data_IF_069838702149
#
_entry.id   IF_069838702149
#
_cell.length_a   1.000
_cell.length_b   1.000
_cell.length_c   1.000
_cell.angle_alpha   90.00
_cell.angle_beta   90.00
_cell.angle_gamma   90.00
#
_symmetry.space_group_name_H-M   'P 1'
#
loop_
_entity.id
_entity.type
_entity.pdbx_description
1 polymer ?
#
# COMPACT_ATOMS: atom_id res chain seq x y z
N UNK A 1 -15.94 -13.22 -9.35
CA UNK A 1 -15.31 -11.96 -8.41
C UNK A 1 -16.41 -11.97 -7.45
N UNK A 2 -15.61 -11.47 -6.49
CA UNK A 2 -16.03 -10.78 -5.04
C UNK A 2 -17.48 -10.40 -5.27
N UNK A 3 -18.61 -11.03 -4.94
CA UNK A 3 -20.06 -9.81 -4.76
C UNK A 3 -19.79 -8.85 -4.69
N UNK A 4 -20.83 -7.65 -5.33
CA UNK A 4 -20.53 -6.61 -4.48
C UNK A 4 -21.98 -6.07 -4.42
N UNK A 5 -22.28 -5.09 -3.80
CA UNK A 5 -23.48 -4.63 -3.35
C UNK A 5 -24.56 -4.70 -2.57
N UNK A 6 -23.54 -5.22 -1.45
CA UNK A 6 -24.07 -5.52 0.02
C UNK A 6 -24.79 -3.77 0.97
N UNK A 7 -25.66 -4.39 1.51
CA UNK A 7 -25.82 -3.43 2.54
C UNK A 7 -25.42 -3.04 4.00
N UNK A 8 -24.30 -3.77 4.13
CA UNK A 8 -23.35 -3.80 5.42
C UNK A 8 -21.90 -3.90 5.12
N UNK A 9 -21.38 -3.34 5.99
CA UNK A 9 -19.73 -3.91 6.35
C UNK A 9 -19.95 -5.17 6.49
N UNK A 10 -20.30 -5.88 7.63
CA UNK A 10 -20.22 -7.14 8.10
C UNK A 10 -20.92 -8.26 7.14
N UNK A 11 -21.66 -7.72 6.25
CA UNK A 11 -22.26 -8.47 5.02
C UNK A 11 -21.26 -9.00 4.05
N UNK A 12 -20.86 -7.65 3.51
CA UNK A 12 -19.88 -7.82 2.44
C UNK A 12 -18.57 -8.66 3.50
N UNK A 13 -17.90 -8.54 4.34
CA UNK A 13 -17.05 -9.32 4.79
C UNK A 13 -17.38 -10.76 4.99
N UNK A 14 -18.42 -11.25 5.31
CA UNK A 14 -18.79 -12.51 5.54
C UNK A 14 -19.22 -13.19 3.94
N UNK A 15 -19.74 -12.39 3.12
CA UNK A 15 -19.77 -12.49 1.29
C UNK A 15 -18.19 -13.08 0.65
N UNK A 16 -17.43 -11.85 1.29
CA UNK A 16 -16.40 -12.36 0.96
C UNK A 16 -15.51 -13.47 1.21
N UNK A 17 -15.68 -13.82 2.51
CA UNK A 17 -14.83 -15.13 3.00
C UNK A 17 -15.21 -15.89 2.80
N UNK A 18 -16.58 -16.37 2.86
CA UNK A 18 -17.48 -17.32 1.74
C UNK A 18 -16.90 -17.62 0.77
N UNK A 19 -16.92 -16.33 -0.38
CA UNK A 19 -16.25 -16.62 -2.18
C UNK A 19 -14.82 -16.79 -1.58
N UNK A 20 -13.80 -16.43 -0.68
CA UNK A 20 -12.54 -17.12 -0.62
C UNK A 20 -12.41 -18.78 -0.37
N UNK A 21 -13.58 -18.83 0.75
CA UNK A 21 -12.92 -20.16 1.02
C UNK A 21 -13.54 -21.28 -0.35
N UNK A 22 -14.08 -20.84 -0.93
CA UNK A 22 -14.50 -21.37 -2.44
C UNK A 22 -13.82 -21.48 -3.08
N UNK A 23 -12.83 -20.17 -3.40
CA UNK A 23 -12.10 -19.95 -4.53
C UNK A 23 -10.78 -19.78 -4.58
N UNK A 24 -10.31 -19.60 -3.31
CA UNK A 24 -8.46 -19.78 -3.11
C UNK A 24 -7.68 -21.04 -3.25
N UNK A 25 -6.90 -20.47 -3.88
CA UNK A 25 -5.89 -21.73 -4.32
C UNK A 25 -4.87 -21.19 -2.44
N UNK A 26 -5.17 -22.43 -1.42
CA UNK A 26 -4.59 -22.60 -0.34
C UNK A 26 -3.23 -22.64 -0.95
N UNK A 27 -1.95 -21.62 0.16
CA UNK A 27 -1.05 -21.86 0.49
C UNK A 27 -0.31 -22.13 1.35
N UNK A 28 -1.12 -22.57 2.72
CA UNK A 28 -0.64 -23.05 3.93
C UNK A 28 -2.20 -24.12 4.26
N UNK A 29 -1.37 -25.33 5.29
CA UNK A 29 -2.24 -26.09 6.21
C UNK A 29 -3.69 -25.51 6.76
N UNK A 30 -2.82 -24.21 7.27
CA UNK A 30 -3.53 -23.61 8.45
C UNK A 30 -4.90 -22.60 7.46
N UNK A 31 -5.62 -23.31 6.87
CA UNK A 31 -6.69 -22.76 5.85
C UNK A 31 -7.55 -21.57 6.61
N UNK A 32 -8.01 -21.72 7.84
CA UNK A 32 -8.38 -20.58 8.48
C UNK A 32 -8.30 -19.52 9.10
N UNK A 33 -6.61 -19.51 9.23
CA UNK A 33 -5.91 -18.43 9.49
C UNK A 33 -5.36 -17.48 7.94
N UNK A 34 -5.41 -18.42 7.06
CA UNK A 34 -5.34 -17.67 5.84
C UNK A 34 -6.20 -16.79 5.17
N UNK A 35 -7.26 -17.48 5.15
CA UNK A 35 -8.56 -16.72 5.13
C UNK A 35 -8.81 -15.74 5.86
N UNK A 36 -8.83 -15.75 7.35
CA UNK A 36 -9.38 -14.94 8.32
C UNK A 36 -8.33 -13.69 7.59
N UNK A 37 -6.79 -13.98 7.15
CA UNK A 37 -5.32 -12.50 6.91
C UNK A 37 -6.22 -12.20 5.43
N UNK A 38 -6.93 -12.35 4.94
CA UNK A 38 -6.99 -12.20 3.46
C UNK A 38 -8.54 -11.66 3.13
N UNK A 39 -8.82 -11.60 4.32
CA UNK A 39 -10.55 -10.89 4.66
C UNK A 39 -10.60 -9.68 4.96
N UNK A 40 -11.55 -8.54 4.44
CA UNK A 40 -12.07 -7.19 4.77
C UNK A 40 -11.61 -7.65 6.51
N UNK A 41 -11.09 -6.86 7.33
CA UNK A 41 -11.21 -6.63 8.18
C UNK A 41 -11.64 -5.64 9.42
N UNK A 42 -12.07 -4.82 10.34
CA UNK A 42 -12.56 -3.96 10.75
C UNK A 42 -11.98 -3.98 12.18
N UNK A 43 -11.46 -2.32 12.32
CA UNK A 43 -11.34 -2.23 14.21
C UNK A 43 -12.09 -1.01 14.25
N UNK A 44 -12.74 -1.14 15.71
CA UNK A 44 -13.46 -0.71 16.17
C UNK A 44 -12.72 0.21 17.73
N UNK A 45 -12.92 1.59 17.67
CA UNK A 45 -12.49 2.25 18.85
C UNK A 45 -13.28 2.01 19.88
N UNK A 46 -12.55 1.95 21.42
CA UNK A 46 -13.09 2.08 22.23
C UNK A 46 -14.97 2.73 22.60
N UNK A 47 -14.87 4.40 22.13
CA UNK A 47 -16.17 4.72 22.34
C UNK A 47 -16.39 5.04 20.59
N UNK A 48 -17.69 5.61 21.01
CA UNK A 48 -18.12 5.67 19.33
C UNK A 48 -17.33 6.31 18.30
N UNK A 49 -17.34 5.87 16.88
CA UNK A 49 -15.87 6.83 16.15
C UNK A 49 -16.98 7.91 15.73
N UNK A 50 -16.36 9.04 15.48
CA UNK A 50 -16.86 10.16 14.64
C UNK A 50 -16.12 10.06 13.24
N UNK A 51 -15.03 9.54 13.08
CA UNK A 51 -14.25 9.45 11.99
C UNK A 51 -13.59 8.15 11.70
N UNK A 52 -13.92 7.45 10.81
CA UNK A 52 -13.97 6.48 10.00
C UNK A 52 -12.77 5.90 8.72
N UNK A 53 -12.10 5.75 8.49
CA UNK A 53 -11.38 5.44 7.81
C UNK A 53 -11.53 4.28 6.58
N UNK A 54 -11.53 4.06 5.51
CA UNK A 54 -11.19 2.71 4.62
C UNK A 54 -10.17 2.90 3.94
N UNK A 55 -9.49 1.38 4.08
CA UNK A 55 -7.48 1.11 3.49
C UNK A 55 -8.06 0.08 2.40
N UNK A 56 -7.40 0.31 1.24
CA UNK A 56 -7.26 -0.38 -0.06
C UNK A 56 -6.04 -0.91 -0.23
N UNK A 57 -5.61 -2.32 -0.41
CA UNK A 57 -4.84 -2.80 -0.85
C UNK A 57 -4.04 -2.46 -1.79
N UNK A 58 -2.45 -3.05 -2.43
CA UNK A 58 -2.08 -2.77 -3.43
C UNK A 58 -2.25 -3.73 -4.53
N UNK A 59 -1.90 -3.64 -5.76
CA UNK A 59 -2.15 -4.79 -6.58
C UNK A 59 -1.50 -6.34 -6.66
N UNK A 60 -1.61 -7.67 -6.31
CA UNK A 60 -1.15 -8.61 -6.01
C UNK A 60 -1.33 -8.61 -4.53
N UNK A 61 -1.99 -7.75 -3.68
CA UNK A 61 -1.86 -7.97 -1.99
C UNK A 61 -2.97 -8.23 -0.96
N UNK A 62 -3.19 -8.01 0.06
CA UNK A 62 -4.42 -8.89 0.62
C UNK A 62 -4.78 -7.30 1.72
N UNK A 63 -5.98 -7.54 2.31
CA UNK A 63 -6.24 -6.68 3.02
C UNK A 63 -5.48 -6.71 4.32
N UNK A 64 -4.70 -7.77 5.06
CA UNK A 64 -3.35 -7.42 5.94
C UNK A 64 -2.38 -6.19 5.58
N UNK A 65 -2.21 -6.05 4.35
CA UNK A 65 -1.26 -5.09 4.56
C UNK A 65 -1.30 -3.66 5.43
N UNK A 66 -2.43 -3.86 5.75
CA UNK A 66 -3.09 -2.90 6.92
C UNK A 66 -3.25 -2.66 8.36
N UNK A 67 -2.96 -4.49 8.75
CA UNK A 67 -3.29 -5.13 10.00
C UNK A 67 -2.87 -4.21 11.03
N UNK A 68 -1.41 -3.36 10.89
CA UNK A 68 -0.70 -2.26 11.81
C UNK A 68 -1.69 -1.42 11.69
N UNK A 69 -1.30 -0.46 10.58
CA UNK A 69 -1.64 0.73 10.36
C UNK A 69 -3.66 0.93 10.63
N UNK A 70 -4.25 -0.12 10.64
CA UNK A 70 -5.42 -0.22 10.82
C UNK A 70 -5.88 -0.17 12.47
N UNK A 71 -5.08 -1.06 13.29
CA UNK A 71 -5.28 -1.28 14.75
C UNK A 71 -4.40 0.02 15.19
N UNK A 72 -3.69 0.95 14.74
CA UNK A 72 -2.64 2.17 15.13
C UNK A 72 -4.15 3.11 15.11
N UNK A 73 -4.53 3.66 14.11
CA UNK A 73 -5.67 4.71 13.48
C UNK A 73 -7.00 3.90 14.66
N UNK A 74 -7.37 2.69 15.00
CA UNK A 74 -8.38 2.64 15.98
C UNK A 74 -8.13 2.79 16.94
N UNK A 75 -6.74 2.66 17.47
CA UNK A 75 -6.05 3.34 18.82
C UNK A 75 -6.13 4.60 18.68
N UNK A 76 -6.44 5.32 17.73
CA UNK A 76 -6.38 6.73 17.59
C UNK A 76 -8.32 7.38 17.54
N UNK A 77 -9.03 6.33 17.63
CA UNK A 77 -10.59 6.74 17.89
C UNK A 77 -11.77 6.61 16.35
N UNK A 78 -10.71 5.96 15.16
CA UNK A 78 -10.91 5.70 13.76
C UNK A 78 -12.08 4.73 13.73
N UNK A 79 -13.24 4.47 13.36
CA UNK A 79 -13.67 3.14 12.96
C UNK A 79 -12.68 2.34 11.61
N UNK A 80 -12.12 1.68 11.54
CA UNK A 80 -11.47 1.76 10.56
C UNK A 80 -11.51 0.20 9.49
N UNK A 81 -11.65 -0.16 8.43
CA UNK A 81 -11.88 -0.86 7.55
C UNK A 81 -11.03 -1.66 6.34
N UNK A 82 -10.87 -2.41 6.19
CA UNK A 82 -10.27 -2.86 4.79
C UNK A 82 -11.16 -3.31 4.02
N UNK A 83 -10.73 -3.29 2.14
CA UNK A 83 -11.11 -3.73 1.37
C UNK A 83 -10.46 -4.62 0.51
N UNK A 84 -11.24 -5.90 0.12
CA UNK A 84 -10.70 -6.65 -0.74
C UNK A 84 -10.87 -6.30 -2.32
N UNK A 85 -9.75 -6.15 -2.77
CA UNK A 85 -10.43 -5.58 -4.39
C UNK A 85 -10.49 -6.68 -4.96
N UNK A 86 -11.30 -6.74 -6.21
CA UNK A 86 -12.16 -8.05 -7.17
C UNK A 86 -10.73 -8.10 -7.88
N UNK A 87 -10.87 -9.77 -7.88
CA UNK A 87 -9.29 -10.70 -8.48
C UNK A 87 -8.62 -11.01 -7.43
N UNK A 88 -8.23 -10.40 -6.19
CA UNK A 88 -7.71 -10.05 -4.93
C UNK A 88 -8.00 -11.67 -3.85
N UNK A 89 -7.02 -11.85 -2.87
CA UNK A 89 -7.48 -12.88 -1.73
C UNK A 89 -7.34 -14.25 -2.16
N UNK A 90 -7.79 -14.66 -3.87
CA UNK A 90 -7.68 -16.24 -4.35
C UNK A 90 -6.83 -16.75 -5.10
N UNK A 91 -6.44 -16.35 -6.26
CA UNK A 91 -5.69 -17.02 -6.89
C UNK A 91 -5.24 -15.76 -8.54
N UNK A 92 -3.82 -15.68 -8.63
CA UNK A 92 -3.72 -14.46 -9.54
C UNK A 92 -4.12 -14.59 -10.93
N UNK A 93 -4.75 -16.10 -11.55
CA UNK A 93 -5.30 -15.88 -12.47
C UNK A 93 -6.81 -15.19 -12.51
N UNK A 94 -7.15 -14.82 -11.20
CA UNK A 94 -8.53 -14.42 -10.77
C UNK A 94 -8.81 -12.87 -11.53
N UNK A 95 -7.49 -12.04 -11.86
CA UNK A 95 -7.23 -10.89 -12.32
C UNK A 95 -7.17 -10.96 -13.66
N UNK A 96 -7.19 -11.84 -14.60
CA UNK A 96 -7.42 -12.16 -16.19
C UNK A 96 -8.71 -10.89 -16.41
N UNK A 97 -9.77 -11.08 -15.75
CA UNK A 97 -10.95 -10.58 -16.31
C UNK A 97 -11.44 -9.64 -15.63
N UNK A 98 -10.86 -8.95 -14.51
CA UNK A 98 -11.23 -7.74 -13.81
C UNK A 98 -10.90 -6.48 -14.52
N UNK A 99 -11.62 -5.82 -14.13
CA UNK A 99 -11.65 -3.96 -14.72
C UNK A 99 -11.53 -3.06 -13.65
N UNK A 100 -10.70 -1.92 -14.19
CA UNK A 100 -10.71 -0.70 -13.70
C UNK A 100 -12.14 -0.39 -12.18
N UNK A 101 -12.88 -0.76 -13.56
CA UNK A 101 -14.54 -0.17 -12.51
C UNK A 101 -15.03 -1.25 -11.51
N UNK A 102 -14.62 -2.57 -11.71
CA UNK A 102 -14.79 -3.01 -10.57
C UNK A 102 -14.46 -2.82 -9.12
N UNK A 103 -13.18 -2.32 -9.16
CA UNK A 103 -12.26 -1.51 -8.23
C UNK A 103 -12.66 -0.36 -7.96
N UNK A 104 -13.50 0.80 -8.54
CA UNK A 104 -14.29 1.61 -8.43
C UNK A 104 -15.35 1.43 -8.10
N UNK A 105 -16.33 0.53 -8.14
CA UNK A 105 -17.49 0.41 -7.51
C UNK A 105 -17.23 -0.06 -6.20
N UNK A 106 -16.50 -1.11 -5.78
CA UNK A 106 -16.01 -0.94 -4.69
C UNK A 106 -15.48 0.06 -3.90
N UNK A 107 -14.97 1.07 -4.04
CA UNK A 107 -14.41 2.43 -3.34
C UNK A 107 -15.68 3.01 -3.41
N UNK A 108 -16.60 3.06 -3.93
CA UNK A 108 -17.63 3.86 -4.08
C UNK A 108 -18.55 2.95 -2.85
N UNK A 109 -18.82 2.10 -2.99
CA UNK A 109 -19.83 1.02 -1.74
C UNK A 109 -19.21 1.12 -0.70
N UNK A 110 -17.82 1.00 -0.48
CA UNK A 110 -17.29 0.68 0.98
C UNK A 110 -16.88 2.07 1.16
N UNK A 111 -16.91 3.11 0.74
CA UNK A 111 -16.81 4.86 1.64
C UNK A 111 -18.80 4.99 1.75
N UNK A 112 -19.33 4.52 0.83
CA UNK A 112 -20.83 5.12 0.92
C UNK A 112 -21.31 4.17 2.41
N UNK A 113 -20.70 3.01 2.41
CA UNK A 113 -21.19 2.20 3.81
C UNK A 113 -20.69 2.65 5.03
N UNK A 114 -19.34 3.22 5.15
CA UNK A 114 -18.83 3.86 6.25
C UNK A 114 -19.75 4.97 6.35
N UNK A 115 -19.88 5.94 5.59
CA UNK A 115 -20.59 7.36 5.82
C UNK A 115 -22.03 7.04 6.36
N UNK A 116 -22.40 5.86 6.23
CA UNK A 116 -23.67 5.95 7.04
C UNK A 116 -23.35 5.73 8.39
N UNK A 117 -22.09 5.44 8.97
CA UNK A 117 -21.77 5.09 10.24
C UNK A 117 -20.85 6.32 11.04
N UNK A 118 -20.55 7.09 10.40
CA UNK A 118 -19.41 7.93 10.83
C UNK A 118 -19.92 9.06 9.93
N UNK A 119 -20.00 10.55 11.01
CA UNK A 119 -19.79 11.97 9.92
C UNK A 119 -18.90 12.20 9.15
N UNK A 120 -17.70 11.82 9.25
CA UNK A 120 -16.34 12.08 8.90
C UNK A 120 -15.68 11.05 7.85
N UNK A 121 -15.44 10.69 6.83
CA UNK A 121 -15.01 9.91 6.05
C UNK A 121 -13.70 9.94 5.38
N UNK A 122 -12.58 9.38 6.02
CA UNK A 122 -10.93 9.24 5.54
C UNK A 122 -10.79 7.82 4.54
N UNK A 123 -10.25 8.26 3.59
CA UNK A 123 -9.66 6.85 2.75
C UNK A 123 -8.32 6.75 2.97
N UNK A 124 -8.09 5.92 2.82
CA UNK A 124 -7.05 5.43 2.50
C UNK A 124 -5.98 4.19 1.43
N UNK A 125 -4.85 3.91 0.80
CA UNK A 125 -4.57 2.83 0.20
C UNK A 125 -3.22 2.77 0.02
N UNK A 126 -2.53 1.79 -0.71
CA UNK A 126 -1.19 1.33 -0.67
C UNK A 126 -0.82 1.42 -2.00
N UNK A 127 0.26 2.08 -2.93
CA UNK A 127 0.22 1.70 -4.65
C UNK A 127 -1.01 1.70 -4.99
N UNK A 128 -1.51 1.16 -5.99
CA UNK A 128 -2.95 0.67 -6.69
C UNK A 128 -4.34 1.52 -6.08
N UNK A 129 -4.31 0.72 -4.94
CA UNK A 129 -5.21 1.33 -3.47
C UNK A 129 -5.07 3.10 -2.94
N UNK A 130 -4.19 3.25 -3.14
CA UNK A 130 -3.92 4.60 -2.54
C UNK A 130 -4.44 5.49 -3.69
N UNK A 131 -4.12 5.33 -5.63
CA UNK A 131 -4.90 5.89 -6.75
C UNK A 131 -5.91 5.82 -6.46
N UNK A 132 -6.52 4.10 -6.02
CA UNK A 132 -7.97 4.24 -6.02
C UNK A 132 -8.89 5.29 -5.54
N UNK A 133 -8.16 5.85 -3.83
CA UNK A 133 -8.55 6.11 -2.96
C UNK A 133 -8.84 7.65 -3.03
N UNK A 134 -7.37 8.13 -4.05
CA UNK A 134 -7.15 9.43 -4.30
C UNK A 134 -8.02 9.97 -5.53
N UNK A 135 -8.31 9.29 -6.42
CA UNK A 135 -9.01 9.06 -7.52
C UNK A 135 -10.63 9.12 -7.30
N UNK A 136 -11.07 8.54 -6.20
CA UNK A 136 -12.38 8.77 -5.47
C UNK A 136 -12.69 10.16 -4.80
N UNK A 137 -11.49 10.10 -4.14
CA UNK A 137 -11.84 11.56 -3.24
C UNK A 137 -11.65 12.56 -3.80
N UNK A 138 -10.44 12.91 -5.08
CA UNK A 138 -11.10 13.82 -5.88
C UNK A 138 -12.23 14.57 -6.71
N UNK A 139 -13.08 13.51 -6.68
CA UNK A 139 -14.60 13.79 -7.47
C UNK A 139 -15.46 14.08 -6.17
N UNK A 140 -15.07 13.35 -4.77
CA UNK A 140 -16.07 13.92 -3.34
C UNK A 140 -16.01 14.23 -2.74
N UNK A 141 -16.08 15.98 -2.52
CA UNK A 141 -15.48 16.71 -1.50
C UNK A 141 -15.65 16.76 -0.25
N UNK A 142 -16.85 15.39 0.10
CA UNK A 142 -17.50 15.37 1.54
C UNK A 142 -16.31 14.32 2.15
N UNK A 143 -15.05 13.79 0.87
CA UNK A 143 -13.91 12.71 1.79
C UNK A 143 -13.20 14.20 2.66
N UNK A 144 -13.36 13.47 3.96
CA UNK A 144 -12.73 14.33 4.33
C UNK A 144 -10.99 14.34 4.81
N UNK A 145 -10.07 13.38 4.29
CA UNK A 145 -9.22 13.32 4.17
C UNK A 145 -8.04 12.26 3.45
N UNK A 146 -7.18 11.67 3.10
CA UNK A 146 -6.49 10.78 2.78
C UNK A 146 -5.05 10.67 3.22
N UNK A 147 -5.04 8.80 3.64
CA UNK A 147 -4.10 8.42 4.07
C UNK A 147 -3.32 7.26 2.68
N UNK A 148 -1.98 7.76 2.26
CA UNK A 148 -1.58 7.47 1.61
C UNK A 148 -0.16 6.95 1.68
N UNK A 149 0.32 5.30 1.37
CA UNK A 149 1.61 4.47 1.18
C UNK A 149 1.60 4.14 -0.05
N UNK A 150 3.24 4.40 -0.60
CA UNK A 150 3.24 4.63 -1.65
C UNK A 150 3.06 4.74 -2.78
N UNK A 151 2.26 5.60 -3.09
CA UNK A 151 0.82 6.08 -4.21
C UNK A 151 1.92 5.95 -5.77
N UNK A 152 1.20 4.80 -6.62
CA UNK A 152 1.79 5.03 -7.75
C UNK A 152 1.26 5.76 -8.76
N UNK A 153 1.22 6.96 -8.60
CA UNK A 153 0.96 7.55 -9.74
C UNK A 153 1.57 7.73 -11.19
N UNK A 154 2.86 7.17 -10.71
CA UNK A 154 3.41 6.97 -12.36
C UNK A 154 4.32 5.56 -11.89
N UNK A 155 4.96 4.97 -12.80
CA UNK A 155 5.69 3.69 -12.80
C UNK A 155 6.87 4.05 -12.49
N UNK A 156 8.13 3.10 -12.32
CA UNK A 156 9.01 3.62 -12.57
C UNK A 156 10.07 2.30 -13.70
N UNK A 157 8.89 2.00 -14.21
CA UNK A 157 9.47 1.26 -15.62
C UNK A 157 8.98 1.95 -16.75
N UNK A 158 9.94 1.49 -17.48
CA UNK A 158 10.03 2.54 -18.85
C UNK A 158 9.06 1.70 -19.83
N UNK A 159 8.42 2.58 -20.80
CA UNK A 159 7.17 1.84 -21.44
C UNK A 159 6.06 1.05 -20.79
N UNK A 160 5.69 1.35 -19.63
CA UNK A 160 4.63 0.84 -18.71
C UNK A 160 3.00 1.14 -19.52
N UNK A 161 3.02 2.29 -20.83
CA UNK A 161 2.08 2.86 -20.70
C UNK A 161 1.31 1.68 -22.93
N UNK A 162 2.13 1.02 -22.67
CA UNK A 162 2.00 -0.22 -23.64
C UNK A 162 0.97 -1.16 -23.36
N UNK A 163 1.41 -1.47 -21.71
CA UNK A 163 1.14 -3.03 -21.11
C UNK A 163 -1.20 -3.05 -21.50
N UNK A 164 -1.51 -2.04 -21.40
CA UNK A 164 -2.76 -2.35 -22.10
C UNK A 164 -3.45 -3.04 -23.26
N UNK A 165 -2.30 -2.36 -24.21
CA UNK A 165 -2.32 -2.98 -25.84
C UNK A 165 -2.00 -4.77 -25.13
N UNK A 166 -0.72 -4.78 -24.81
CA UNK A 166 -0.25 -6.24 -24.27
C UNK A 166 -0.86 -6.84 -23.81
N UNK A 167 -1.84 -6.54 -23.02
CA UNK A 167 -3.06 -7.53 -21.79
C UNK A 167 -3.93 -7.95 -22.96
N UNK A 168 -4.28 -7.04 -24.48
CA UNK A 168 -5.20 -7.87 -25.11
C UNK A 168 -4.73 -9.34 -25.68
N UNK A 169 -3.47 -9.39 -26.16
CA UNK A 169 -2.53 -10.33 -26.77
C UNK A 169 -1.52 -11.36 -25.78
N UNK A 170 -1.92 -10.81 -24.82
CA UNK A 170 -0.77 -11.81 -24.23
C UNK A 170 -1.26 -11.83 -22.55
N UNK A 171 -2.01 -12.69 -22.13
CA UNK A 171 -2.60 -13.27 -20.58
C UNK A 171 -1.61 -12.99 -19.79
N UNK A 172 0.02 -13.68 -19.35
CA UNK A 172 0.91 -13.17 -18.82
C UNK A 172 1.77 -12.93 -19.59
N UNK A 173 2.54 -11.45 -18.71
CA UNK A 173 4.10 -11.36 -19.45
C UNK A 173 4.61 -12.13 -18.86
N UNK A 174 4.91 -12.68 -17.51
CA UNK A 174 5.96 -14.32 -16.97
C UNK A 174 4.94 -14.90 -16.98
N UNK A 175 5.21 -15.82 -17.93
CA UNK A 175 4.28 -17.37 -18.28
C UNK A 175 4.13 -18.20 -16.49
N UNK A 176 3.37 -18.12 -16.06
CA UNK A 176 3.33 -19.36 -14.71
C UNK A 176 3.69 -20.27 -14.77
N UNK A 177 4.91 -20.59 -13.90
CA UNK A 177 5.38 -21.91 -13.82
C UNK A 177 5.24 -22.45 -12.62
N UNK A 178 5.29 -23.85 -12.67
CA UNK A 178 4.78 -25.35 -11.43
C UNK A 178 6.07 -25.05 -10.48
N UNK A 179 7.25 -24.89 -11.07
CA UNK A 179 8.44 -24.70 -9.99
C UNK A 179 8.49 -23.96 -9.66
N UNK A 180 7.65 -23.21 -9.54
CA UNK A 180 7.75 -21.50 -8.43
C UNK A 180 6.36 -20.86 -7.81
N UNK A 181 6.50 -20.77 -6.74
CA UNK A 181 5.13 -20.72 -6.22
C UNK A 181 4.41 -19.21 -6.96
N UNK A 182 3.63 -19.08 -7.66
CA UNK A 182 2.76 -17.66 -7.98
C UNK A 182 2.10 -16.91 -6.94
N UNK A 183 1.73 -17.29 -5.64
CA UNK A 183 1.62 -16.37 -4.31
C UNK A 183 2.25 -16.78 -3.17
N UNK A 184 2.30 -16.22 -2.42
CA UNK A 184 1.95 -16.91 -0.56
C UNK A 184 0.68 -16.67 -0.12
N UNK A 185 0.84 -16.95 1.30
CA UNK A 185 -0.45 -16.94 1.78
C UNK A 185 -0.95 -15.82 1.89
N UNK A 186 -0.24 -14.58 1.14
CA UNK A 186 -1.10 -13.10 1.72
C UNK A 186 -0.95 -12.43 0.28
N UNK A 187 0.08 -12.72 -0.61
CA UNK A 187 0.44 -11.75 -1.52
C UNK A 187 0.73 -12.83 -3.07
N UNK A 188 0.07 -12.46 -4.33
CA UNK A 188 0.22 -12.54 -5.71
C UNK A 188 1.87 -12.17 -5.89
N UNK A 189 2.87 -13.41 -5.85
CA UNK A 189 3.98 -12.94 -6.36
C UNK A 189 4.37 -12.78 -8.04
N UNK A 190 3.28 -13.08 -8.83
CA UNK A 190 2.97 -12.85 -10.12
C UNK A 190 1.41 -12.77 -10.41
N UNK A 191 1.81 -11.30 -11.27
CA UNK A 191 -0.04 -10.91 -12.12
C UNK A 191 0.03 -11.11 -13.29
N UNK A 192 -1.37 -11.19 -13.30
CA UNK A 192 -1.37 -11.38 -15.21
C UNK A 192 -1.06 -9.92 -16.15
N UNK A 193 -1.04 -9.89 -16.74
CA UNK A 193 -0.32 -8.75 -17.92
C UNK A 193 -1.83 -7.65 -17.94
N UNK A 194 -3.14 -8.54 -17.75
CA UNK A 194 -4.21 -7.55 -17.17
C UNK A 194 -4.17 -6.66 -16.03
N UNK A 195 -3.91 -7.23 -14.51
CA UNK A 195 -3.59 -6.89 -13.42
C UNK A 195 -2.70 -5.55 -13.31
N UNK A 196 -1.73 -5.64 -14.29
CA UNK A 196 -0.70 -4.50 -14.83
C UNK A 196 -1.29 -3.41 -15.33
N UNK A 197 -2.15 -3.70 -16.63
CA UNK A 197 -3.05 -2.60 -17.18
C UNK A 197 -4.08 -2.00 -16.46
N UNK A 198 -4.61 -2.97 -15.94
CA UNK A 198 -5.50 -1.72 -14.32
C UNK A 198 -4.97 -1.13 -13.70
N UNK A 199 -3.73 -1.32 -12.99
CA UNK A 199 -2.95 -0.53 -12.56
C UNK A 199 -2.65 0.47 -13.06
N UNK A 200 -1.92 0.59 -14.93
CA UNK A 200 -1.67 1.56 -15.24
C UNK A 200 -2.88 2.55 -15.32
N UNK A 201 -4.24 1.77 -15.62
CA UNK A 201 -5.29 2.87 -16.27
C UNK A 201 -5.47 3.73 -14.69
N UNK A 202 -5.65 3.18 -13.44
CA UNK A 202 -5.20 3.85 -12.40
C UNK A 202 -4.77 5.25 -12.04
N UNK A 203 -3.49 4.84 -12.80
CA UNK A 203 -2.00 5.86 -12.52
C UNK A 203 -2.68 6.74 -13.26
N UNK A 204 -3.20 6.44 -14.46
CA UNK A 204 -3.53 7.80 -15.98
C UNK A 204 -4.46 8.52 -15.19
N UNK A 205 -5.51 7.57 -14.54
CA UNK A 205 -6.76 8.62 -14.14
C UNK A 205 -6.62 9.27 -13.44
N UNK A 206 -5.69 9.21 -12.26
CA UNK A 206 -5.45 10.15 -11.36
C UNK A 206 -4.67 11.46 -11.68
N UNK A 207 -3.51 11.09 -12.18
CA UNK A 207 -2.10 11.71 -12.97
C UNK A 207 -3.53 12.83 -13.83
N UNK A 208 -4.14 12.55 -14.86
CA UNK A 208 -5.31 13.41 -15.09
C UNK A 208 -6.42 13.98 -14.51
N UNK A 209 -7.01 13.54 -13.32
CA UNK A 209 -7.69 14.52 -12.82
C UNK A 209 -7.37 15.45 -11.56
N UNK A 210 -5.81 15.10 -10.78
CA UNK A 210 -4.94 15.62 -9.88
C UNK A 210 -4.45 17.19 -10.78
N UNK A 211 -4.17 17.03 -12.49
CA UNK A 211 -3.68 17.63 -13.14
C UNK A 211 -5.19 18.88 -12.89
N UNK A 212 -5.98 18.84 -13.35
CA UNK A 212 -7.31 19.51 -13.67
C UNK A 212 -7.55 20.33 -12.73
N UNK A 213 -7.47 19.49 -10.95
CA UNK A 213 -7.81 20.35 -9.90
C UNK A 213 -6.68 19.53 -8.66
N UNK A 214 -6.26 20.58 -7.46
CA UNK A 214 -5.44 20.20 -6.64
C UNK A 214 -6.39 19.64 -5.34
N UNK A 215 -6.10 18.57 -4.73
CA UNK A 215 -6.73 18.26 -3.41
C UNK A 215 -6.12 19.15 -2.19
N UNK A 216 -7.50 19.63 -1.98
CA UNK A 216 -7.06 20.93 -0.62
C UNK A 216 -7.57 20.19 1.03
N UNK A 217 -7.89 18.97 1.23
CA UNK A 217 -8.05 18.58 2.54
C UNK A 217 -6.72 17.63 2.71
N UNK A 218 -6.89 17.26 3.70
CA UNK A 218 -5.67 16.65 4.66
C UNK A 218 -5.26 15.38 4.35
N UNK A 219 -4.23 15.09 3.69
CA UNK A 219 -3.72 14.45 3.49
C UNK A 219 -1.95 13.93 4.21
N UNK A 220 -2.01 12.28 4.25
CA UNK A 220 -0.54 11.94 4.84
C UNK A 220 -0.27 11.17 3.49
N UNK A 221 1.14 11.50 3.12
CA UNK A 221 1.76 10.61 2.19
C UNK A 221 2.86 10.26 2.51
N UNK A 222 3.14 9.30 2.51
CA UNK A 222 4.53 8.04 2.97
C UNK A 222 5.19 7.41 1.33
N UNK A 223 6.85 7.57 1.84
CA UNK A 223 7.22 7.32 0.66
C UNK A 223 9.02 6.47 1.45
N UNK A 224 9.31 5.66 0.42
CA UNK A 224 10.78 5.54 0.52
C UNK A 224 11.29 5.64 -0.92
N UNK A 225 12.43 6.37 -0.99
CA UNK A 225 13.61 7.27 -1.61
C UNK A 225 13.63 5.62 -3.04
N UNK A 226 14.19 4.94 -2.41
CA UNK A 226 14.73 3.59 -3.05
C UNK A 226 13.01 2.59 -3.18
N UNK A 227 12.00 3.30 -3.59
CA UNK A 227 11.07 2.66 -3.87
C UNK A 227 11.27 1.88 -5.41
N UNK A 228 11.49 0.80 -5.88
CA UNK A 228 12.05 0.50 -7.02
C UNK A 228 10.27 0.26 -8.11
N UNK A 229 8.79 0.34 -7.31
CA UNK A 229 8.10 -0.02 -8.20
C UNK A 229 7.23 1.56 -8.67
N UNK A 230 7.87 3.07 -8.28
CA UNK A 230 6.79 4.36 -8.01
C UNK A 230 7.90 4.93 -8.64
N UNK A 231 7.58 6.14 -9.56
CA UNK A 231 8.28 7.04 -9.38
C UNK A 231 7.88 8.05 -8.23
N UNK A 232 9.24 7.92 -7.60
CA UNK A 232 9.11 9.00 -6.07
C UNK A 232 9.36 10.49 -6.27
N UNK A 233 9.83 10.63 -7.17
CA UNK A 233 10.04 12.00 -7.81
C UNK A 233 8.82 12.77 -8.26
N UNK A 234 8.33 11.89 -9.01
CA UNK A 234 6.86 12.64 -9.75
C UNK A 234 5.72 13.29 -8.72
N UNK A 235 5.70 11.62 -7.23
CA UNK A 235 4.81 11.89 -6.30
C UNK A 235 5.29 12.99 -5.19
N UNK A 236 6.55 13.10 -4.91
CA UNK A 236 6.96 14.40 -4.09
C UNK A 236 6.71 15.54 -4.90
N UNK A 237 7.15 15.92 -6.20
CA UNK A 237 6.57 16.73 -7.03
C UNK A 237 4.99 16.90 -7.04
N UNK A 238 4.26 16.02 -7.31
CA UNK A 238 2.93 16.38 -7.15
C UNK A 238 2.22 17.07 -5.84
N UNK A 239 3.08 16.25 -4.60
CA UNK A 239 2.72 16.55 -3.35
C UNK A 239 2.93 18.23 -3.11
N UNK A 240 4.08 18.53 -3.48
CA UNK A 240 4.24 19.88 -3.31
C UNK A 240 3.60 21.10 -4.10
N UNK A 241 3.12 20.54 -5.16
CA UNK A 241 2.50 21.51 -6.22
C UNK A 241 0.63 21.24 -6.19
N UNK A 242 0.19 20.03 -5.91
CA UNK A 242 -1.21 19.15 -5.99
C UNK A 242 -1.68 19.24 -4.62
N UNK A 243 -0.81 18.88 -3.32
CA UNK A 243 -1.59 18.62 -1.88
C UNK A 243 -1.83 20.11 -1.24
N UNK A 244 -2.41 20.72 -1.68
CA UNK A 244 -2.43 22.47 -0.78
C UNK A 244 -2.98 22.70 0.66
N UNK A 245 -3.45 21.75 1.50
CA UNK A 245 -4.43 21.84 2.59
C UNK A 245 -2.42 21.89 3.50
N UNK A 246 -2.70 23.26 4.34
CA UNK A 246 -1.94 23.61 5.11
C UNK A 246 -1.06 22.18 6.01
N UNK A 247 -2.11 20.88 6.44
CA UNK A 247 -1.79 20.37 7.61
C UNK A 247 -1.26 18.99 6.82
N UNK A 248 -1.16 18.85 5.34
CA UNK A 248 -0.77 17.51 4.32
C UNK A 248 0.68 18.02 5.32
N UNK A 249 1.14 16.14 5.21
CA UNK A 249 2.72 15.88 5.46
C UNK A 249 2.71 14.99 4.25
N UNK A 250 3.98 14.47 3.84
CA UNK A 250 4.42 14.02 3.14
C UNK A 250 5.81 13.11 4.19
N UNK A 251 5.82 12.16 4.41
CA UNK A 251 7.35 11.18 4.94
C UNK A 251 7.64 10.50 4.06
N UNK A 252 9.07 11.55 3.77
CA UNK A 252 10.30 10.67 2.97
C UNK A 252 11.15 9.54 3.77
N UNK A 253 11.49 8.70 3.01
CA UNK A 253 12.23 8.04 3.88
C UNK A 253 13.96 7.92 2.43
N UNK A 254 14.65 8.31 2.82
CA UNK A 254 15.89 8.53 2.56
C UNK A 254 16.54 9.66 2.20
N UNK A 255 17.10 9.71 1.37
CA UNK A 255 18.07 11.33 1.08
C UNK A 255 16.88 12.14 -0.14
N UNK A 256 16.38 13.48 -0.02
CA UNK A 256 16.08 14.25 -0.67
C UNK A 256 16.39 14.52 -2.12
N UNK A 257 16.04 14.25 -3.51
CA UNK A 257 16.74 14.83 -4.76
C UNK A 257 17.90 15.99 -4.42
N UNK A 258 18.70 16.13 -5.26
CA UNK A 258 19.91 17.57 -5.09
C UNK A 258 18.78 18.84 -5.29
N UNK A 259 18.86 19.77 -4.81
CA UNK A 259 18.58 20.44 -4.51
C UNK A 259 17.09 21.35 -3.89
N UNK A 260 16.30 20.17 -3.38
CA UNK A 260 16.13 19.89 -2.32
C UNK A 260 15.58 20.31 -1.52
N UNK A 261 17.15 19.78 -0.84
CA UNK A 261 17.48 19.79 0.34
C UNK A 261 18.40 21.39 0.82
N UNK A 262 18.25 21.84 -0.25
CA UNK A 262 19.53 23.17 0.07
C UNK A 262 18.14 24.71 0.80
N UNK A 263 16.99 24.22 0.54
CA UNK A 263 15.59 24.79 1.86
C UNK A 263 15.84 24.28 3.06
N UNK A 264 16.40 23.24 3.53
CA UNK A 264 16.57 22.83 4.44
C UNK A 264 17.62 22.99 5.54
N UNK A 265 18.48 24.31 6.21
CA UNK A 265 19.26 24.43 7.14
C UNK A 265 18.48 24.00 8.34
N UNK A 266 18.97 23.01 9.33
CA UNK A 266 18.47 22.92 10.79
C UNK A 266 17.71 24.47 11.51
N UNK A 267 16.17 24.69 11.52
CA UNK A 267 16.00 26.28 11.64
C UNK A 267 14.59 25.64 12.45
N UNK A 268 15.36 26.06 13.72
CA UNK A 268 14.27 25.88 14.63
C UNK A 268 13.91 27.44 15.09
N UNK A 269 13.60 28.02 13.67
CA UNK A 269 13.69 29.34 13.91
C UNK A 269 13.17 29.73 12.56
N UNK A 270 11.32 29.63 12.67
CA UNK A 270 10.53 30.52 11.88
C UNK A 270 9.73 29.49 11.49
N UNK A 271 8.12 30.17 12.25
CA UNK A 271 7.44 29.16 12.34
C UNK A 271 6.80 28.49 10.79
N UNK A 272 7.23 28.10 10.28
CA UNK A 272 6.98 27.09 8.66
C UNK A 272 7.43 25.86 9.51
N UNK A 273 7.18 25.12 9.74
CA UNK A 273 6.23 23.42 9.53
C UNK A 273 6.80 23.15 7.90
N UNK A 274 7.49 22.85 8.20
CA UNK A 274 7.85 22.25 6.64
C UNK A 274 7.15 20.66 6.27
N UNK A 275 6.33 20.50 5.15
CA UNK A 275 5.06 19.70 4.97
C UNK A 275 6.07 18.64 4.55
N UNK A 276 6.99 18.38 4.11
CA UNK A 276 7.78 17.49 4.25
C UNK A 276 8.71 16.80 5.38
N UNK A 277 8.87 15.65 5.58
CA UNK A 277 9.46 15.46 6.59
C UNK A 277 10.59 14.04 6.52
N UNK A 278 11.70 14.17 7.13
CA UNK A 278 12.13 13.73 6.13
C UNK A 278 13.08 12.08 7.20
N UNK A 279 13.30 10.69 7.02
CA UNK A 279 14.26 9.88 7.81
C UNK A 279 15.28 9.15 7.28
N UNK A 280 16.43 9.20 7.72
CA UNK A 280 17.28 8.20 6.69
C UNK A 280 16.50 6.98 6.72
N UNK A 281 16.89 6.16 5.82
CA UNK A 281 16.07 5.10 5.70
C UNK A 281 17.27 3.53 5.44
N UNK A 282 18.56 3.82 6.26
CA UNK A 282 19.81 3.72 6.20
C UNK A 282 20.21 3.48 7.71
N UNK A 283 19.78 1.88 8.14
CA UNK A 283 19.92 2.06 9.43
C UNK A 283 20.78 0.50 10.11
N UNK A 284 22.12 1.02 9.65
CA UNK A 284 23.22 -0.23 9.80
C UNK A 284 23.29 -1.58 11.08
N UNK A 285 22.86 -0.63 12.06
CA UNK A 285 22.19 -1.49 13.64
C UNK A 285 21.73 -1.99 13.26
N UNK A 286 20.06 -1.98 12.01
CA UNK A 286 19.04 -2.89 12.58
C UNK A 286 19.08 -3.64 11.03
N UNK A 287 20.84 -3.75 10.47
CA UNK A 287 20.90 -4.56 9.46
C UNK A 287 19.73 -3.98 7.87
N UNK A 288 19.35 -2.68 8.25
CA UNK A 288 18.64 -1.95 6.92
C UNK A 288 19.64 -1.31 5.91
N UNK A 289 19.69 -2.04 4.84
CA UNK A 289 20.78 -1.05 4.22
C UNK A 289 19.97 0.20 3.14
N UNK A 290 18.78 -0.19 2.84
CA UNK A 290 17.54 0.69 2.24
C UNK A 290 15.96 0.18 2.70
N UNK A 291 14.99 1.62 2.20
CA UNK A 291 13.54 1.20 2.85
C UNK A 291 13.35 0.76 1.16
N UNK A 292 12.24 -0.44 1.85
CA UNK A 292 11.24 -0.33 0.56
C UNK A 292 9.88 -0.46 0.11
N UNK A 293 9.38 -0.18 -1.27
CA UNK A 293 7.83 0.00 -1.40
C UNK A 293 6.86 -0.66 -0.40
N UNK A 294 7.29 -2.27 0.60
CA UNK A 294 6.57 -2.71 1.58
C UNK A 294 7.27 -1.95 2.87
N UNK A 295 8.18 -1.46 3.23
CA UNK A 295 8.91 -1.06 4.21
C UNK A 295 8.05 -0.16 5.04
N UNK A 296 6.97 0.55 4.52
CA UNK A 296 6.08 1.89 4.95
C UNK A 296 4.87 1.21 5.73
N UNK A 297 4.72 -0.15 5.82
CA UNK A 297 3.18 -0.80 6.50
C UNK A 297 3.06 -1.20 7.61
N UNK A 298 4.14 -2.17 7.44
CA UNK A 298 4.51 -2.68 8.97
C UNK A 298 4.76 -2.08 10.14
N UNK A 299 4.10 -2.87 11.33
CA UNK A 299 5.21 -2.87 12.65
C UNK A 299 6.83 -3.85 12.76
N UNK A 300 7.57 -3.30 13.60
CA UNK A 300 8.62 -4.18 13.74
C UNK A 300 8.41 -5.30 14.55
N UNK A 301 7.37 -5.23 15.00
CA UNK A 301 6.64 -6.34 16.02
C UNK A 301 5.41 -7.29 15.07
N UNK A 302 5.23 -7.22 13.72
CA UNK A 302 4.16 -7.77 13.07
C UNK A 302 4.56 -8.84 13.16
N UNK A 303 3.89 -10.16 13.63
CA UNK A 303 4.25 -11.24 13.80
C UNK A 303 4.66 -11.99 12.74
N UNK A 304 3.74 -11.58 11.13
CA UNK A 304 4.15 -12.04 9.88
C UNK A 304 5.34 -11.22 8.58
N UNK A 305 5.48 -10.00 8.90
CA UNK A 305 6.51 -9.29 8.22
C UNK A 305 7.50 -8.34 9.14
N UNK A 306 7.51 -8.73 10.37
CA UNK A 306 8.08 -7.68 11.60
C UNK A 306 9.66 -8.29 11.66
N UNK A 307 10.60 -8.01 12.57
CA UNK A 307 11.74 -8.09 12.41
C UNK A 307 11.86 -9.57 12.89
N UNK A 308 10.96 -10.26 13.39
CA UNK A 308 11.34 -11.76 13.81
C UNK A 308 9.85 -12.06 13.08
N UNK A 309 9.40 -11.70 12.01
CA UNK A 309 8.45 -12.29 11.04
C UNK A 309 8.60 -13.76 10.00
N UNK A 310 7.47 -14.51 10.53
CA UNK A 310 7.64 -15.66 9.41
C UNK A 310 7.57 -15.28 7.87
N UNK A 311 7.22 -14.45 7.58
CA UNK A 311 7.29 -14.27 6.02
C UNK A 311 8.05 -13.39 5.44
N UNK A 312 9.76 -14.02 5.88
CA UNK A 312 10.93 -13.46 5.16
C UNK A 312 10.79 -13.65 3.46
N UNK A 313 10.91 -12.19 3.03
CA UNK A 313 10.88 -12.36 1.65
C UNK A 313 11.96 -12.29 0.85
N UNK A 314 12.97 -13.64 0.64
CA UNK A 314 14.22 -13.72 0.14
C UNK A 314 14.39 -13.58 -1.14
N UNK A 315 13.57 -13.55 -1.95
CA UNK A 315 13.60 -13.73 -3.48
C UNK A 315 13.43 -12.08 -3.43
N UNK A 316 14.26 -11.60 -3.74
CA UNK A 316 14.57 -9.93 -3.44
C UNK A 316 15.34 -9.45 -4.90
N UNK A 317 15.58 -10.16 -6.15
CA UNK A 317 16.46 -9.76 -7.12
C UNK A 317 17.85 -10.04 -6.87
N UNK A 318 18.46 -10.58 -5.84
CA UNK A 318 19.64 -10.93 -5.41
C UNK A 318 20.06 -12.58 -6.14
N UNK A 319 21.07 -13.05 -6.42
CA UNK A 319 21.61 -14.16 -7.11
C UNK A 319 21.00 -15.10 -6.49
N UNK A 320 21.36 -16.27 -7.11
CA UNK A 320 20.47 -17.83 -6.62
C UNK A 320 21.28 -18.41 -5.74
N UNK A 321 22.51 -17.90 -5.51
CA UNK A 321 23.15 -18.77 -4.04
C UNK A 321 23.19 -17.04 -2.68
N UNK A 322 22.60 -16.19 -2.77
CA UNK A 322 22.35 -15.85 -1.52
C UNK A 322 20.78 -15.69 -1.63
N UNK A 323 19.59 -15.45 -2.61
CA UNK A 323 18.83 -16.33 -2.42
C UNK A 323 18.57 -17.96 -1.40
N UNK A 324 19.52 -18.61 -1.91
CA UNK A 324 19.33 -20.04 -1.38
C UNK A 324 19.60 -19.83 0.22
N UNK A 325 21.02 -18.94 0.48
CA UNK A 325 21.21 -18.77 2.17
C UNK A 325 20.07 -18.09 2.69
N UNK A 326 19.37 -17.32 2.14
CA UNK A 326 18.68 -16.40 2.70
C UNK A 326 17.22 -17.02 2.93
N UNK A 327 17.40 -18.09 2.56
CA UNK A 327 16.34 -19.15 2.54
C UNK A 327 16.42 -20.50 3.72
N UNK A 328 17.37 -20.96 3.87
CA UNK A 328 18.20 -21.65 4.39
C UNK A 328 18.28 -20.74 6.19
N UNK A 329 17.85 -20.06 6.29
CA UNK A 329 17.81 -18.82 7.54
C UNK A 329 18.61 -17.83 7.93
N UNK A 330 20.00 -17.91 6.96
CA UNK A 330 21.30 -17.31 7.37
C UNK A 330 20.56 -15.73 7.56
N UNK A 331 21.04 -15.17 8.85
CA UNK A 331 21.86 -13.75 9.15
C UNK A 331 21.72 -12.68 7.77
N UNK A 332 20.16 -11.93 7.58
CA UNK A 332 20.30 -11.28 6.40
C UNK A 332 20.16 -9.87 6.93
N UNK A 333 20.58 -8.90 5.92
CA UNK A 333 20.43 -7.71 5.67
C UNK A 333 19.13 -7.22 5.27
N UNK A 334 18.01 -6.12 5.03
CA UNK A 334 16.87 -6.04 5.03
C UNK A 334 17.01 -4.74 3.77
N UNK A 335 16.65 -4.60 2.43
CA UNK A 335 16.34 -3.80 1.52
C UNK A 335 14.98 -3.66 0.63
N UNK A 336 15.37 -3.06 -1.05
CA UNK A 336 14.68 -2.86 -1.87
C UNK A 336 14.24 -4.12 -2.79
N UNK A 337 14.10 -3.68 -3.63
CA UNK A 337 14.53 -4.65 -4.73
C UNK A 337 15.77 -4.56 -5.76
N UNK A 338 16.39 -5.62 -5.76
CA UNK A 338 17.54 -5.93 -6.69
C UNK A 338 18.53 -5.38 -5.68
N UNK A 339 18.96 -4.39 -4.94
CA UNK A 339 19.64 -4.00 -4.21
C UNK A 339 21.01 -4.90 -3.74
N UNK A 340 22.07 -4.66 -3.87
CA UNK A 340 23.19 -5.67 -3.50
C UNK A 340 24.27 -4.94 -3.40
N UNK A 341 24.87 -5.55 -2.06
CA UNK A 341 25.55 -4.92 -1.52
C UNK A 341 26.78 -6.30 -1.45
N UNK A 342 28.50 -6.21 -1.23
CA UNK A 342 29.47 -7.26 -1.46
C UNK A 342 29.36 -8.12 0.25
N UNK A 343 29.51 -9.21 0.52
CA UNK A 343 29.16 -9.94 1.26
C UNK A 343 28.05 -9.87 2.65
N UNK A 344 26.66 -9.08 1.96
CA UNK A 344 25.43 -9.19 2.36
C UNK A 344 24.46 -9.86 1.78
N UNK A 345 23.61 -10.67 2.25
CA UNK A 345 22.42 -11.53 2.01
C UNK A 345 21.40 -10.47 2.22
N UNK A 346 20.45 -10.18 1.40
CA UNK A 346 19.36 -9.53 1.65
C UNK A 346 18.19 -10.18 1.97
N UNK A 347 17.29 -9.57 2.29
CA UNK A 347 15.78 -10.26 2.36
C UNK A 347 15.14 -8.54 2.03
N UNK A 348 13.94 -8.55 1.18
CA UNK A 348 12.98 -7.40 1.31
C UNK A 348 12.90 -6.58 2.67
N UNK A 349 12.47 -5.56 3.07
CA UNK A 349 12.22 -4.71 3.93
C UNK A 349 10.96 -4.96 4.10
N UNK A 350 10.28 -5.72 5.14
CA UNK A 350 8.80 -5.47 5.36
C UNK A 350 8.14 -4.76 6.18
N UNK A 351 9.43 -3.82 7.12
CA UNK A 351 8.67 -3.82 8.47
C UNK A 351 9.02 -1.98 8.19
N UNK A 352 8.57 -1.23 8.91
CA UNK A 352 8.92 0.05 9.08
C UNK A 352 9.38 0.54 10.83
N UNK A 353 10.60 0.58 10.88
CA UNK A 353 11.63 1.08 11.94
C UNK A 353 10.98 1.89 12.83
N UNK A 354 10.52 2.90 12.04
CA UNK A 354 9.64 4.57 12.58
C UNK A 354 8.42 4.25 12.51
N UNK A 355 7.30 2.52 12.84
CA UNK A 355 5.87 2.76 12.69
C UNK A 355 5.49 3.61 13.38
N UNK A 356 6.07 4.20 14.74
CA UNK A 356 5.52 4.64 15.68
C UNK A 356 5.43 5.91 14.95
N UNK A 357 6.36 6.73 15.44
CA UNK A 357 6.21 7.79 15.09
C UNK A 357 5.77 8.06 13.62
N UNK A 358 5.76 7.29 12.51
CA UNK A 358 4.77 7.44 11.60
C UNK A 358 3.23 8.01 11.67
N UNK A 359 3.04 7.03 12.69
CA UNK A 359 1.72 7.06 12.91
C UNK A 359 1.37 7.92 13.62
N UNK A 360 1.73 8.59 14.61
CA UNK A 360 1.81 9.87 15.53
C UNK A 360 1.72 10.99 14.31
N UNK A 361 2.76 11.32 13.14
CA UNK A 361 2.29 12.32 12.10
C UNK A 361 1.03 11.96 11.52
N UNK A 362 0.43 10.85 11.17
CA UNK A 362 -0.60 10.19 10.54
C UNK A 362 -1.96 10.68 11.64
N UNK A 363 -1.86 10.95 13.09
CA UNK A 363 -2.52 10.82 13.61
C UNK A 363 -2.83 12.62 13.27
N UNK A 364 -1.85 13.42 13.74
CA UNK A 364 -1.63 14.80 13.47
C UNK A 364 -1.87 15.43 12.19
N UNK A 365 -2.35 14.75 11.21
CA UNK A 365 -2.48 15.20 9.66
C UNK A 365 -4.37 14.73 10.02
N UNK A 366 -4.65 13.96 10.00
CA UNK A 366 -6.11 13.44 9.94
C UNK A 366 -6.74 14.24 11.46
N UNK A 367 -6.16 14.40 12.26
CA UNK A 367 -6.95 15.57 13.43
C UNK A 367 -7.00 16.74 12.97
N UNK A 368 -6.33 17.22 11.62
CA UNK A 368 -6.22 18.71 11.29
C UNK A 368 -8.06 18.74 10.63
N UNK A 369 -8.37 20.24 11.08
CA UNK A 369 -9.54 20.44 10.78
C UNK A 369 -9.68 21.34 9.62
#
# INVERSE_FOLDING_TARGET
MVPLGQGSFAQYRTETQDWMAQHRAFQSDEHDSELARNAPMEWRPAQPARKGVVLFHGLGDSPWSFADIGQALAGQGFLVRTALLPGHGTRPADLIGVDLDDWRRLVAQQAALLAQEVPEVYLGGFSTGANLALEYALDHPEVAGLVLFSPALKSGVPLDWIVPWVARVRTWLRQPDSAQPQQTPLRYLNVPTNGFAQYYRSAAAVREKIARQPYARPALLVLAQHDSVVDVEHVLGTFETRFTHPASRLIWYGELPAGRDAAMPQRESTGQHTRVLVRTDKLPQQRISQFSHMGVLFSPTNPLYGTEGTQRMCWNGQDAADQARCMAGEPVWYSDWGYRESAKVHARLTFNPYFDWQAEVMREVLAAE
#
